data_IF_059644400997
#
_entry.id   IF_059644400997
#
_cell.length_a   1.000
_cell.length_b   1.000
_cell.length_c   1.000
_cell.angle_alpha   90.00
_cell.angle_beta   90.00
_cell.angle_gamma   90.00
#
_symmetry.space_group_name_H-M   'P 1'
#
loop_
_entity.id
_entity.type
_entity.pdbx_description
1 polymer ?
#
# COMPACT_ATOMS: atom_id res chain seq x y z
N UNK A 1 8.65 -2.52 -24.58
CA UNK A 1 7.90 -2.46 -23.52
C UNK A 1 8.47 -2.16 -22.06
N UNK A 2 8.87 -0.91 -21.57
CA UNK A 2 9.36 -0.61 -20.10
C UNK A 2 8.61 -1.78 -19.71
N UNK A 3 9.43 -2.35 -18.56
CA UNK A 3 8.98 -3.06 -17.29
C UNK A 3 8.81 -2.03 -16.23
N UNK A 4 7.41 -2.61 -15.96
CA UNK A 4 6.62 -1.33 -14.90
C UNK A 4 7.05 -2.14 -13.77
N UNK A 5 8.14 -1.55 -12.87
CA UNK A 5 8.81 -2.05 -12.02
C UNK A 5 8.60 -1.11 -10.31
N UNK A 6 8.52 -1.24 -9.36
CA UNK A 6 8.74 -0.84 -7.96
C UNK A 6 9.94 -0.57 -7.64
N UNK A 7 10.12 0.95 -7.29
CA UNK A 7 11.30 2.02 -7.44
C UNK A 7 10.87 2.31 -5.94
N UNK A 8 11.99 2.96 -4.98
CA UNK A 8 12.00 3.69 -4.00
C UNK A 8 11.42 4.84 -4.06
N UNK A 9 10.36 5.14 -3.27
CA UNK A 9 9.85 6.96 -3.35
C UNK A 9 11.10 7.64 -3.12
N UNK A 10 11.53 8.54 -3.41
CA UNK A 10 12.29 9.70 -3.35
C UNK A 10 11.37 11.10 -3.03
N UNK A 11 12.06 12.20 -2.47
CA UNK A 11 11.27 13.30 -2.28
C UNK A 11 10.58 14.12 -3.54
N UNK A 12 11.84 13.98 -4.42
CA UNK A 12 10.67 14.42 -5.36
C UNK A 12 9.65 13.75 -6.37
N UNK A 13 9.28 12.81 -5.75
CA UNK A 13 7.68 12.11 -5.83
C UNK A 13 7.04 13.09 -5.19
N UNK A 14 6.86 13.54 -3.99
CA UNK A 14 6.62 14.25 -2.77
C UNK A 14 5.79 15.37 -3.52
N UNK A 15 5.50 15.57 -4.43
CA UNK A 15 4.77 16.95 -5.24
C UNK A 15 4.31 16.41 -6.72
N UNK A 16 3.93 14.80 -6.56
CA UNK A 16 3.26 14.45 -7.67
C UNK A 16 1.48 14.57 -7.02
N UNK A 17 0.65 15.07 -7.98
CA UNK A 17 -0.52 15.05 -7.76
C UNK A 17 -1.51 13.76 -7.20
N UNK A 18 -2.28 13.45 -6.39
CA UNK A 18 -2.83 12.73 -6.54
C UNK A 18 -4.40 12.62 -6.83
N UNK A 19 -4.36 11.83 -7.77
CA UNK A 19 -5.84 11.81 -8.78
C UNK A 19 -6.84 11.07 -8.22
N UNK A 20 -6.45 9.76 -7.55
CA UNK A 20 -7.48 8.62 -6.50
C UNK A 20 -6.40 8.40 -5.80
N UNK A 21 -7.46 8.07 -4.57
CA UNK A 21 -6.71 7.01 -3.58
C UNK A 21 -7.45 5.20 -3.65
N UNK A 22 -6.52 4.75 -4.16
CA UNK A 22 -7.24 3.08 -4.30
C UNK A 22 -6.31 2.14 -3.17
N UNK A 23 -7.83 1.70 -2.62
CA UNK A 23 -7.66 0.61 -1.72
C UNK A 23 -7.59 -0.64 -2.15
N UNK A 24 -6.51 -1.55 -2.44
CA UNK A 24 -6.48 -2.55 -3.22
C UNK A 24 -6.38 -3.86 -1.98
N UNK A 25 -7.14 -4.49 -2.34
CA UNK A 25 -7.03 -6.22 -1.80
C UNK A 25 -6.47 -7.13 -2.16
N UNK A 26 -5.54 -7.79 -2.38
CA UNK A 26 -4.40 -8.41 -2.76
C UNK A 26 -5.01 -9.98 -2.61
N UNK A 27 -4.50 -10.68 -3.05
CA UNK A 27 -4.02 -12.29 -3.25
C UNK A 27 -2.74 -12.61 -2.52
N UNK A 28 -2.36 -13.39 -1.50
CA UNK A 28 -0.93 -13.48 -1.04
C UNK A 28 -0.78 -15.39 -1.83
N UNK A 29 -1.12 -15.57 -2.63
CA UNK A 29 -1.33 -16.72 -3.45
C UNK A 29 -1.76 -17.70 -2.08
N UNK A 30 -1.41 -19.28 -2.47
CA UNK A 30 -1.99 -20.36 -1.66
C UNK A 30 -0.31 -20.68 -0.70
N UNK A 31 -0.65 -20.39 0.91
CA UNK A 31 0.78 -20.72 1.31
C UNK A 31 0.56 -22.63 1.40
N UNK A 32 -0.22 -23.51 1.53
CA UNK A 32 0.20 -24.59 1.59
C UNK A 32 -1.30 -25.23 0.83
N UNK A 33 -1.25 -26.47 0.24
CA UNK A 33 -2.30 -27.27 -0.32
C UNK A 33 -3.43 -27.14 0.42
N UNK A 34 -3.64 -27.26 2.25
CA UNK A 34 -4.31 -28.10 2.83
C UNK A 34 -5.12 -26.46 3.35
N UNK A 35 -4.66 -25.04 3.32
CA UNK A 35 -4.67 -23.63 3.88
C UNK A 35 -6.06 -23.31 3.07
N UNK A 36 -7.23 -23.22 3.98
CA UNK A 36 -8.63 -23.15 3.94
C UNK A 36 -8.54 -21.01 4.06
N UNK A 37 -7.94 -20.69 4.64
CA UNK A 37 -8.20 -19.20 4.97
C UNK A 37 -7.61 -18.16 3.46
N UNK A 38 -8.62 -17.65 3.22
CA UNK A 38 -8.10 -16.40 2.30
C UNK A 38 -6.84 -15.35 3.26
N UNK A 39 -5.53 -15.97 3.14
CA UNK A 39 -4.66 -15.13 3.30
C UNK A 39 -4.80 -13.63 2.48
N UNK A 40 -5.80 -12.71 2.50
CA UNK A 40 -5.75 -11.49 1.90
C UNK A 40 -4.93 -10.45 2.02
N UNK A 41 -3.97 -9.61 1.99
CA UNK A 41 -3.59 -8.04 2.42
C UNK A 41 -3.92 -6.95 1.60
N UNK A 42 -3.80 -5.67 2.08
CA UNK A 42 -4.56 -4.81 1.71
C UNK A 42 -3.45 -3.54 1.79
N UNK A 43 -2.98 -3.10 0.47
CA UNK A 43 -2.34 -1.91 0.78
C UNK A 43 -3.19 -0.79 -0.14
N UNK A 44 -2.73 0.83 0.31
CA UNK A 44 -2.93 1.78 -0.53
C UNK A 44 -2.25 2.28 -1.40
N UNK A 45 -2.90 2.41 -2.72
CA UNK A 45 -2.18 3.43 -3.91
C UNK A 45 -2.57 4.64 -4.24
N UNK A 46 -1.52 5.71 -3.97
CA UNK A 46 -2.02 7.29 -4.41
C UNK A 46 -1.79 7.05 -6.07
N UNK A 47 -2.97 6.92 -6.87
CA UNK A 47 -2.89 7.20 -8.34
C UNK A 47 -2.39 8.69 -8.47
N UNK A 48 -1.42 8.95 -9.49
CA UNK A 48 -0.64 9.97 -9.69
C UNK A 48 -0.51 10.21 -11.44
N UNK A 49 -1.61 9.47 -11.67
CA UNK A 49 -1.82 9.72 -13.23
C UNK A 49 -1.04 8.96 -14.24
N UNK A 50 -1.18 9.27 -15.22
CA UNK A 50 -0.26 8.30 -16.68
C UNK A 50 0.17 6.20 -16.41
N UNK A 51 -0.86 5.86 -15.68
CA UNK A 51 -0.53 4.90 -15.14
C UNK A 51 0.46 4.48 -13.82
N UNK A 52 0.55 5.30 -13.16
CA UNK A 52 1.59 5.15 -11.90
C UNK A 52 0.97 5.43 -10.51
N UNK A 53 1.27 5.30 -9.72
CA UNK A 53 0.71 5.01 -8.49
C UNK A 53 2.04 4.98 -7.22
N UNK A 54 2.14 5.67 -6.33
CA UNK A 54 2.62 5.60 -4.76
C UNK A 54 2.33 4.31 -4.49
N UNK A 55 2.96 2.98 -3.87
CA UNK A 55 2.41 2.39 -2.99
C UNK A 55 2.18 2.55 -1.44
N UNK A 56 1.74 2.34 -0.59
CA UNK A 56 1.69 2.42 1.09
C UNK A 56 1.06 1.28 1.30
N UNK A 57 2.19 0.59 2.11
CA UNK A 57 1.84 -0.70 2.23
C UNK A 57 2.80 -1.58 3.64
N UNK A 58 1.40 -2.05 4.79
CA UNK A 58 2.15 -2.11 5.58
C UNK A 58 2.40 -3.65 5.78
N UNK A 59 3.21 -3.96 6.34
CA UNK A 59 3.77 -5.53 6.02
C UNK A 59 4.20 -6.00 7.21
N UNK A 60 3.72 -7.03 7.53
CA UNK A 60 5.12 -7.70 9.06
C UNK A 60 6.48 -8.32 8.74
N UNK A 61 7.84 -7.09 8.72
CA UNK A 61 9.14 -7.83 8.63
C UNK A 61 9.45 -8.79 8.89
N UNK A 62 9.41 -9.38 10.07
CA UNK A 62 10.06 -10.40 10.37
C UNK A 62 9.16 -11.33 11.28
N UNK A 63 9.17 -12.52 10.95
CA UNK A 63 8.47 -13.64 11.63
C UNK A 63 7.80 -13.36 13.12
N UNK A 64 8.80 -12.56 14.22
CA UNK A 64 8.47 -12.87 15.51
C UNK A 64 8.04 -10.89 16.04
N UNK A 65 7.74 -10.06 14.72
CA UNK A 65 8.10 -8.72 14.81
C UNK A 65 6.48 -7.83 15.43
N UNK A 66 6.08 -7.60 16.26
CA UNK A 66 4.77 -7.13 16.86
C UNK A 66 4.77 -6.22 16.38
N UNK A 67 5.14 -5.30 15.54
CA UNK A 67 4.81 -3.80 14.81
C UNK A 67 4.99 -4.33 13.46
N UNK A 68 3.95 -3.31 12.53
CA UNK A 68 4.20 -3.61 11.04
C UNK A 68 5.09 -2.36 10.91
N UNK A 69 5.85 -2.95 9.38
CA UNK A 69 6.63 -1.98 8.93
C UNK A 69 5.88 -1.02 7.90
N UNK A 70 5.50 0.02 7.62
CA UNK A 70 5.08 0.84 6.38
C UNK A 70 6.36 1.33 5.38
N UNK A 71 6.22 0.21 4.31
CA UNK A 71 6.13 0.57 3.21
C UNK A 71 6.00 1.35 2.41
N UNK A 72 6.75 2.12 1.76
CA UNK A 72 6.29 3.26 0.50
C UNK A 72 7.51 3.12 -0.53
N UNK A 73 6.67 3.15 -1.57
CA UNK A 73 7.01 2.80 -2.81
C UNK A 73 6.69 3.38 -4.34
N UNK A 74 7.76 3.93 -4.80
CA UNK A 74 6.99 4.18 -6.46
C UNK A 74 6.58 3.19 -7.09
N UNK A 75 5.88 2.88 -7.70
CA UNK A 75 4.90 1.92 -8.94
C UNK A 75 4.96 2.49 -10.24
N UNK A 76 5.24 2.10 -11.31
CA UNK A 76 5.31 2.19 -12.80
C UNK A 76 4.68 1.70 -13.42
N UNK A 77 3.38 1.64 -12.03
CA UNK A 77 1.86 1.09 -12.47
C UNK A 77 0.98 1.53 -11.87
N UNK A 78 -0.36 1.71 -12.35
CA UNK A 78 -1.96 1.90 -11.34
C UNK A 78 -2.54 0.52 -11.09
N UNK A 79 -2.41 -0.17 -10.72
CA UNK A 79 -2.99 -1.77 -11.03
C UNK A 79 -2.28 -3.02 -10.64
N UNK A 80 -2.13 -3.42 -9.65
CA UNK A 80 -1.75 -4.03 -9.47
C UNK A 80 -1.90 -5.41 -9.90
N UNK A 81 -1.03 -6.97 -10.35
CA UNK A 81 -1.20 -8.08 -11.05
C UNK A 81 -2.11 -9.20 -9.74
N UNK A 82 -1.64 -8.62 -8.38
CA UNK A 82 -2.80 -9.71 -7.03
C UNK A 82 -3.89 -9.37 -6.95
N UNK A 83 -3.82 -8.21 -7.67
CA UNK A 83 -5.31 -7.61 -7.18
C UNK A 83 -6.62 -8.26 -7.37
N UNK A 84 -7.46 -8.39 -6.04
CA UNK A 84 -8.41 -9.26 -6.31
C UNK A 84 -9.98 -8.07 -6.27
N UNK A 85 -9.94 -7.47 -5.53
CA UNK A 85 -10.60 -6.21 -5.26
C UNK A 85 -10.68 -4.78 -5.47
N UNK A 86 -10.53 -3.59 -6.17
CA UNK A 86 -10.48 -2.42 -5.59
C UNK A 86 -11.42 -1.75 -5.24
N UNK A 87 -11.33 -0.71 -4.39
CA UNK A 87 -12.16 0.54 -3.92
C UNK A 87 -11.43 1.70 -4.37
N UNK A 88 -11.90 2.52 -4.83
CA UNK A 88 -11.41 3.86 -5.82
C UNK A 88 -12.34 5.10 -4.40
N UNK A 89 -11.31 5.85 -3.81
CA UNK A 89 -11.82 7.36 -3.53
C UNK A 89 -11.49 8.45 -4.55
N UNK A 90 -12.25 8.97 -4.93
CA UNK A 90 -11.97 10.61 -5.57
C UNK A 90 -11.05 11.39 -4.45
N UNK A 91 -9.79 11.75 -5.04
CA UNK A 91 -9.20 12.66 -4.46
C UNK A 91 -9.68 14.39 -4.94
N UNK A 92 -9.68 15.11 -3.30
CA UNK A 92 -9.39 16.54 -3.72
C UNK A 92 -8.57 17.32 -4.75
N UNK A 93 -8.81 18.62 -5.33
CA UNK A 93 -7.96 18.64 -6.11
C UNK A 93 -6.61 19.44 -5.40
N UNK A 94 -5.46 19.47 -6.09
CA UNK A 94 -4.45 19.76 -5.37
C UNK A 94 -3.81 19.00 -4.46
N UNK A 95 -4.17 17.45 -3.82
CA UNK A 95 -3.48 16.89 -3.08
C UNK A 95 -2.61 15.95 -4.26
N UNK A 96 -1.22 16.23 -2.64
CA UNK A 96 0.05 15.86 -3.25
C UNK A 96 -0.01 14.44 -2.66
N UNK A 97 1.31 13.69 -2.99
CA UNK A 97 1.55 12.19 -2.55
C UNK A 97 2.24 12.94 -1.02
N UNK A 98 2.94 13.99 -0.87
CA UNK A 98 4.02 14.48 -0.02
C UNK A 98 2.62 15.15 1.68
N UNK A 99 1.41 15.85 0.89
CA UNK A 99 0.67 15.69 2.06
C UNK A 99 -0.13 14.70 2.70
N UNK A 100 -0.34 13.50 1.70
CA UNK A 100 -0.69 12.47 2.16
C UNK A 100 0.05 11.57 3.29
N UNK A 101 1.68 11.59 2.83
CA UNK A 101 2.79 11.02 3.46
C UNK A 101 2.73 11.74 5.27
N UNK A 102 2.96 13.48 4.88
CA UNK A 102 2.70 14.38 6.48
C UNK A 102 1.20 13.33 7.17
N UNK A 103 0.66 13.60 6.36
CA UNK A 103 -0.80 13.10 7.62
C UNK A 103 -0.80 11.93 8.06
N UNK A 104 -0.38 10.80 7.26
CA UNK A 104 -0.15 9.50 8.09
C UNK A 104 0.74 9.59 9.09
N UNK A 105 1.92 10.15 8.85
CA UNK A 105 3.39 10.54 9.90
C UNK A 105 2.76 11.07 11.73
N UNK A 106 2.11 12.71 10.62
CA UNK A 106 1.04 13.21 12.19
C UNK A 106 0.41 12.68 12.96
N UNK A 107 -0.03 11.18 12.07
CA UNK A 107 -1.45 10.64 12.98
C UNK A 107 -0.88 9.41 13.32
N UNK A 108 0.61 9.38 13.44
CA UNK A 108 1.33 8.16 14.13
C UNK A 108 0.54 6.60 13.35
N UNK A 109 0.55 7.41 11.87
CA UNK A 109 0.48 5.42 11.21
C UNK A 109 1.39 4.79 10.60
N UNK A 110 2.04 4.86 10.72
CA UNK A 110 3.14 3.74 10.62
C UNK A 110 3.70 3.04 12.22
N UNK A 111 2.89 3.58 13.59
CA UNK A 111 3.48 3.20 14.59
C UNK A 111 2.06 1.94 14.68
N UNK A 112 2.21 1.08 13.70
CA UNK A 112 1.42 0.44 13.90
C UNK A 112 1.24 -1.38 14.61
N UNK A 113 0.76 -1.70 15.61
CA UNK A 113 0.64 -2.39 16.72
C UNK A 113 0.20 -3.62 15.63
N UNK A 114 0.77 -4.75 15.13
CA UNK A 114 0.00 -5.96 14.61
C UNK A 114 -0.58 -6.58 15.90
N UNK A 115 -1.53 -7.60 15.75
CA UNK A 115 -2.37 -8.81 16.44
C UNK A 115 -1.57 -9.72 16.65
N UNK A 116 -1.76 -9.98 17.79
CA UNK A 116 -1.04 -10.86 18.63
C UNK A 116 -0.27 -13.00 17.82
N UNK A 117 -1.66 -12.55 17.06
CA UNK A 117 -1.89 -13.76 15.63
C UNK A 117 -0.87 -12.91 14.78
N UNK A 118 0.03 -12.57 14.64
CA UNK A 118 0.43 -11.92 13.46
C UNK A 118 0.36 -11.47 12.26
N UNK A 119 -1.34 -11.81 11.84
CA UNK A 119 -1.78 -11.42 10.48
C UNK A 119 -2.73 -10.03 10.76
N UNK A 120 -1.94 -8.96 11.23
CA UNK A 120 -2.36 -7.85 12.02
C UNK A 120 -2.48 -7.19 10.62
N UNK A 121 -2.16 -7.07 9.91
CA UNK A 121 -1.51 -6.02 8.60
C UNK A 121 -2.69 -5.35 8.12
N UNK A 122 -4.18 -6.43 7.60
CA UNK A 122 -5.27 -6.12 6.98
C UNK A 122 -6.24 -5.34 8.11
N UNK A 123 -6.03 -4.42 9.21
CA UNK A 123 -6.59 -3.84 9.87
C UNK A 123 -6.04 -2.23 9.68
N UNK A 124 -4.72 -1.88 9.16
CA UNK A 124 -4.44 -1.23 9.04
C UNK A 124 -4.83 0.44 8.29
N UNK A 125 -5.66 -0.56 7.03
CA UNK A 125 -5.88 0.18 5.88
C UNK A 125 -7.59 1.21 6.47
#
# INVERSE_FOLDING_TARGET
MATQGTQKLLEEHYLLPVTSIRVTIHTLGIFFESDTRSENHTSIYLLTGDKQSVQLNMIKAGPTDVMGTLLRKRCGYDLSNTALKRIDLQAIQGLTVGQVLQLLDQKGRANYKLAPSGMGCRFWV
#
